data_IF_357143085516
#
_entry.id   IF_357143085516
#
_cell.length_a   1.000
_cell.length_b   1.000
_cell.length_c   1.000
_cell.angle_alpha   90.00
_cell.angle_beta   90.00
_cell.angle_gamma   90.00
#
_symmetry.space_group_name_H-M   'P 1'
#
loop_
_entity.id
_entity.type
_entity.pdbx_description
1 polymer ?
#
# COMPACT_ATOMS: atom_id res chain seq x y z
N UNK A 1 8.21 -1.92 9.04
CA UNK A 1 7.27 -3.20 8.25
C UNK A 1 5.93 -2.23 8.09
N UNK A 2 4.69 -2.35 7.46
CA UNK A 2 3.46 -2.12 7.09
C UNK A 2 2.67 -2.75 7.33
N UNK A 3 1.38 -2.30 7.91
CA UNK A 3 -0.08 -3.14 8.06
C UNK A 3 -0.85 -2.54 6.84
N UNK A 4 -1.66 -3.42 6.21
CA UNK A 4 -3.20 -3.22 5.71
C UNK A 4 -4.30 -3.44 6.33
N UNK A 5 -4.70 -2.44 6.74
CA UNK A 5 -6.13 -2.44 7.39
C UNK A 5 -7.27 -2.30 6.45
N UNK A 6 -8.19 -3.01 6.48
CA UNK A 6 -9.27 -3.62 5.78
C UNK A 6 -10.29 -2.30 6.01
N UNK A 7 -10.77 -1.82 4.94
CA UNK A 7 -10.55 -1.97 3.64
C UNK A 7 -10.10 -1.37 3.04
N UNK A 8 -9.34 -0.53 3.33
CA UNK A 8 -8.39 0.35 2.28
C UNK A 8 -7.34 1.29 2.46
N UNK A 9 -6.68 1.22 4.07
CA UNK A 9 -6.00 1.68 4.76
C UNK A 9 -4.66 0.57 4.72
N UNK A 10 -3.88 1.52 4.68
CA UNK A 10 -2.42 1.22 5.31
C UNK A 10 -1.37 1.99 6.31
N UNK A 11 -0.80 1.54 7.14
CA UNK A 11 -0.52 1.65 8.23
C UNK A 11 1.35 1.51 8.50
N UNK A 12 1.74 2.64 8.20
CA UNK A 12 3.69 2.71 8.59
C UNK A 12 3.95 2.66 9.61
N UNK A 13 4.91 1.52 10.24
CA UNK A 13 5.75 2.01 11.12
C UNK A 13 6.58 3.27 11.69
N UNK A 14 6.21 3.81 10.48
CA UNK A 14 6.79 5.48 10.72
C UNK A 14 6.27 6.50 11.34
N UNK A 15 4.82 5.66 11.76
CA UNK A 15 3.20 6.39 12.42
C UNK A 15 2.74 7.10 11.55
N UNK A 16 2.98 7.00 9.90
CA UNK A 16 1.79 7.41 9.32
C UNK A 16 1.33 6.51 7.98
N UNK A 17 -0.60 6.68 7.78
CA UNK A 17 -1.39 5.89 7.81
C UNK A 17 -1.99 6.65 6.44
N UNK A 18 -2.07 5.78 5.36
CA UNK A 18 -2.29 6.03 3.90
C UNK A 18 -3.62 5.87 4.05
N UNK A 19 -4.80 6.89 3.40
CA UNK A 19 -6.07 6.44 3.39
C UNK A 19 -6.29 6.63 1.91
N UNK A 20 -6.79 5.30 1.40
CA UNK A 20 -7.25 5.30 -0.34
C UNK A 20 -8.50 4.75 -0.22
N UNK A 21 -9.50 5.31 -1.83
CA UNK A 21 -10.65 4.69 -1.75
C UNK A 21 -10.88 3.64 -1.96
N UNK A 22 -11.86 2.81 -1.59
CA UNK A 22 -11.46 1.12 -1.72
C UNK A 22 -11.45 0.57 -3.54
N UNK A 23 -12.47 1.45 -3.57
CA UNK A 23 -12.64 0.92 -5.30
C UNK A 23 -11.40 1.21 -6.07
N UNK A 24 -10.27 1.85 -5.59
CA UNK A 24 -9.00 2.51 -6.05
C UNK A 24 -8.18 1.18 -5.67
N UNK A 25 -7.94 0.57 -4.66
CA UNK A 25 -7.65 -0.19 -3.68
C UNK A 25 -8.16 -2.22 -5.05
N UNK A 26 -9.27 -2.18 -5.00
CA UNK A 26 -9.75 -3.03 -6.02
C UNK A 26 -9.40 -2.74 -7.24
N UNK A 27 -8.95 -1.74 -8.05
CA UNK A 27 -8.67 -1.84 -8.98
C UNK A 27 -7.20 -1.90 -9.55
N UNK A 28 -6.29 -1.31 -8.50
CA UNK A 28 -4.60 -1.93 -8.43
C UNK A 28 -4.97 -3.05 -7.81
N UNK A 29 -5.62 -3.89 -7.08
CA UNK A 29 -5.67 -5.35 -7.17
C UNK A 29 -5.67 -6.32 -8.30
N UNK A 30 -7.35 -5.84 -9.18
CA UNK A 30 -7.39 -6.35 -10.19
C UNK A 30 -5.98 -6.02 -11.50
N UNK A 31 -5.92 -4.64 -11.45
CA UNK A 31 -4.38 -4.25 -12.43
C UNK A 31 -3.32 -5.09 -11.99
N UNK A 32 -3.10 -5.13 -10.62
CA UNK A 32 -1.73 -5.93 -10.27
C UNK A 32 -1.85 -7.99 -10.39
N UNK A 33 -2.73 -8.09 -10.59
CA UNK A 33 -3.23 -9.64 -11.45
C UNK A 33 -1.92 -10.08 -12.50
N UNK A 34 -1.53 -9.06 -13.30
CA UNK A 34 -0.98 -9.60 -14.43
C UNK A 34 0.52 -8.98 -14.52
N UNK A 35 0.29 -7.89 -13.94
CA UNK A 35 1.77 -6.73 -13.42
C UNK A 35 1.94 -6.17 -12.36
N UNK A 36 3.30 -5.90 -11.80
CA UNK A 36 3.38 -4.79 -10.82
C UNK A 36 2.76 -3.57 -11.07
N UNK A 37 1.87 -3.09 -9.84
CA UNK A 37 1.61 -1.62 -10.06
C UNK A 37 1.78 -0.95 -9.01
N UNK A 38 1.32 0.23 -9.06
CA UNK A 38 2.00 1.13 -7.73
C UNK A 38 1.17 2.51 -7.30
N UNK A 39 0.54 2.54 -6.11
CA UNK A 39 0.08 4.06 -5.72
C UNK A 39 0.74 4.68 -4.90
N UNK A 40 0.94 5.78 -5.36
CA UNK A 40 1.18 6.64 -3.91
C UNK A 40 -0.08 7.75 -3.16
N UNK A 41 0.56 7.54 -2.15
CA UNK A 41 -0.43 8.95 -1.67
C UNK A 41 0.13 10.35 -1.81
N UNK A 42 -0.35 11.38 -2.09
CA UNK A 42 -0.25 12.75 -2.41
C UNK A 42 0.50 13.43 -1.31
N UNK A 43 0.82 12.98 0.03
CA UNK A 43 1.34 13.40 1.05
C UNK A 43 2.69 13.86 0.71
N UNK A 44 3.42 14.62 1.53
CA UNK A 44 4.78 15.40 1.21
C UNK A 44 5.21 14.08 2.20
N UNK A 45 5.25 13.54 2.86
CA UNK A 45 5.51 12.00 2.93
C UNK A 45 4.95 10.76 2.40
N UNK A 46 5.49 10.55 0.92
CA UNK A 46 4.93 10.27 0.29
C UNK A 46 5.20 8.47 0.79
N UNK A 47 4.57 7.96 0.40
CA UNK A 47 3.99 6.33 0.82
C UNK A 47 3.90 5.80 -0.60
N UNK A 48 4.57 4.93 -0.85
CA UNK A 48 3.79 4.29 -2.28
C UNK A 48 3.91 2.81 -2.49
N UNK A 49 2.11 2.36 -2.24
CA UNK A 49 2.06 0.91 -2.30
C UNK A 49 1.95 -0.04 -3.42
N UNK A 50 2.81 -1.00 -3.56
CA UNK A 50 2.77 -1.72 -4.34
C UNK A 50 2.76 -3.09 -4.35
N UNK A 51 1.46 -3.12 -5.62
CA UNK A 51 0.75 -4.25 -5.39
C UNK A 51 1.30 -5.07 -6.57
N UNK A 52 1.43 -6.14 -6.49
CA UNK A 52 1.41 -7.91 -7.29
C UNK A 52 0.66 -9.20 -6.62
N UNK A 53 0.65 -9.88 -8.27
CA UNK A 53 -0.16 -11.04 -8.26
C UNK A 53 -1.71 -11.12 -7.35
N UNK A 54 -2.41 -9.89 -7.44
CA UNK A 54 -3.61 -9.48 -6.69
C UNK A 54 -3.85 -9.31 -5.57
N UNK A 55 -2.30 -8.26 -5.33
CA UNK A 55 -2.57 -7.92 -3.23
C UNK A 55 -1.28 -7.14 -3.25
N UNK A 56 -1.69 -5.77 -2.00
CA UNK A 56 -0.56 -4.95 -1.78
C UNK A 56 0.37 -6.19 -1.02
N UNK A 57 1.99 -5.84 -1.70
CA UNK A 57 2.98 -6.73 -1.19
C UNK A 57 3.82 -5.87 -0.32
N UNK A 58 4.15 -4.65 -0.53
CA UNK A 58 5.15 -3.75 0.17
C UNK A 58 4.69 -1.94 0.02
N UNK A 59 4.94 -1.17 0.63
CA UNK A 59 5.13 0.29 0.95
C UNK A 59 6.14 0.77 1.17
N UNK A 60 6.77 1.61 -0.16
CA UNK A 60 7.97 2.43 -0.22
C UNK A 60 7.63 3.42 1.32
N UNK A 61 8.57 3.82 1.62
CA UNK A 61 8.58 4.58 2.76
C UNK A 61 9.53 5.92 2.31
N UNK A 62 9.69 6.88 2.19
CA UNK A 62 10.75 7.62 2.50
C UNK A 62 11.72 7.83 3.44
N UNK A 63 11.55 7.51 4.62
CA UNK A 63 12.15 6.98 5.88
C UNK A 63 12.25 6.34 6.74
N UNK A 64 11.85 5.08 5.81
CA UNK A 64 11.90 3.50 6.20
C UNK A 64 12.74 2.54 5.74
N UNK A 65 12.45 3.15 3.88
CA UNK A 65 12.66 2.36 2.86
C UNK A 65 11.70 1.50 2.66
N UNK A 66 11.84 0.32 2.45
CA UNK A 66 10.89 -0.88 1.82
C UNK A 66 9.92 -1.55 3.35
N UNK A 67 9.51 -1.45 3.13
CA UNK A 67 8.33 -1.69 4.42
C UNK A 67 7.51 -2.79 3.88
N UNK A 68 7.65 -4.53 3.94
CA UNK A 68 6.73 -5.13 3.96
C UNK A 68 5.46 -5.45 4.59
N UNK A 69 4.50 -5.38 3.92
CA UNK A 69 2.83 -4.92 4.02
C UNK A 69 2.30 -6.57 4.87
N UNK A 70 1.57 -6.53 5.92
CA UNK A 70 0.81 -7.58 5.69
C UNK A 70 -0.57 -7.21 6.59
N UNK A 71 -1.23 -8.42 6.80
CA UNK A 71 -2.84 -7.88 6.61
C UNK A 71 -3.27 -8.36 7.89
N UNK A 72 -3.86 -7.38 8.11
CA UNK A 72 -4.00 -7.18 10.00
C UNK A 72 -5.46 -8.26 9.90
N UNK A 73 -5.49 -9.28 10.14
CA UNK A 73 -6.58 -10.64 10.47
C UNK A 73 -7.89 -10.16 11.17
#
# INVERSE_FOLDING_TARGET
MAIEMYPSSFRCDCGHESYFFENTIRDMEKLSATKQVTLSDTEDNKHTIVFSKGKAIEMICSKLGDCKITKSQ
#
